data_IF_519377224118
#
_entry.id   IF_519377224118
#
_cell.length_a   1.000
_cell.length_b   1.000
_cell.length_c   1.000
_cell.angle_alpha   90.00
_cell.angle_beta   90.00
_cell.angle_gamma   90.00
#
_symmetry.space_group_name_H-M   'P 1'
#
loop_
_entity.id
_entity.type
_entity.pdbx_description
1 polymer ?
#
# COMPACT_ATOMS: atom_id res chain seq x y z
N UNK A 1 -13.54 4.67 -0.81
CA UNK A 1 -12.50 3.82 -1.51
C UNK A 1 -14.03 2.55 -1.76
N UNK A 2 -13.84 1.81 -2.53
CA UNK A 2 -15.08 0.87 -2.71
C UNK A 2 -13.73 -0.20 -2.67
N UNK A 3 -15.06 -1.06 -1.60
CA UNK A 3 -15.09 -2.23 -0.44
C UNK A 3 -13.88 -3.71 -0.89
N UNK A 4 -14.65 -3.73 -2.39
CA UNK A 4 -13.85 -4.89 -3.09
C UNK A 4 -12.26 -4.40 -3.65
N UNK A 5 -12.05 -3.10 -3.72
CA UNK A 5 -10.45 -2.73 -3.95
C UNK A 5 -9.46 -2.41 -2.80
N UNK A 6 -10.34 -1.97 -1.60
CA UNK A 6 -10.38 -1.74 -0.24
C UNK A 6 -9.50 -3.54 0.42
N UNK A 7 -10.47 -4.48 0.53
CA UNK A 7 -9.89 -5.96 0.58
C UNK A 7 -8.76 -5.97 -0.30
N UNK A 8 -9.28 -6.23 -1.54
CA UNK A 8 -7.71 -6.57 -2.37
C UNK A 8 -6.83 -5.89 -1.94
N UNK A 9 -6.73 -4.80 -1.74
CA UNK A 9 -4.84 -4.19 -1.04
C UNK A 9 -4.76 -4.81 0.13
N UNK A 10 -5.67 -5.09 0.98
CA UNK A 10 -5.26 -5.56 2.30
C UNK A 10 -4.82 -6.79 2.47
N UNK A 11 -5.71 -8.01 2.18
CA UNK A 11 -5.49 -9.06 1.74
C UNK A 11 -4.91 -9.77 0.86
N UNK A 12 -3.86 -8.49 -0.28
CA UNK A 12 -3.17 -8.81 -1.44
C UNK A 12 -4.02 -10.05 -2.01
N UNK A 13 -4.38 -10.44 -2.78
CA UNK A 13 -5.70 -10.89 -3.11
C UNK A 13 -6.76 -10.02 -4.31
N UNK A 14 -6.22 -10.82 -5.74
CA UNK A 14 -6.93 -10.61 -6.69
C UNK A 14 -8.63 -9.97 -6.45
N UNK A 15 -9.53 -8.86 -6.92
CA UNK A 15 -10.58 -8.49 -7.07
C UNK A 15 -11.65 -9.75 -7.09
N UNK A 16 -11.62 -10.67 -7.85
CA UNK A 16 -12.66 -12.03 -7.85
C UNK A 16 -12.06 -12.81 -6.93
N UNK A 17 -10.99 -13.28 -6.44
CA UNK A 17 -11.07 -13.55 -5.10
C UNK A 17 -11.77 -12.92 -3.88
N UNK A 18 -11.58 -11.81 -3.55
CA UNK A 18 -12.68 -10.79 -2.68
C UNK A 18 -14.21 -11.23 -3.15
N UNK A 19 -14.87 -11.39 -4.43
CA UNK A 19 -15.90 -11.45 -4.36
C UNK A 19 -16.20 -12.61 -4.47
N UNK A 20 -15.55 -13.40 -4.03
CA UNK A 20 -15.56 -15.13 -2.94
C UNK A 20 -16.03 -14.81 -1.90
N UNK A 21 -14.62 -14.50 -0.63
CA UNK A 21 -14.93 -14.16 0.22
C UNK A 21 -16.08 -13.03 0.39
N UNK A 22 -16.33 -12.37 0.23
CA UNK A 22 -18.22 -11.75 -0.04
C UNK A 22 -19.01 -12.40 0.32
N UNK A 23 -18.97 -13.12 -0.48
CA UNK A 23 -20.02 -14.24 -1.10
C UNK A 23 -20.26 -15.45 0.18
N UNK A 24 -18.63 -15.57 0.91
CA UNK A 24 -18.72 -16.66 1.81
C UNK A 24 -19.18 -15.84 2.82
N UNK A 25 -19.36 -14.43 3.28
CA UNK A 25 -20.22 -13.96 4.40
C UNK A 25 -19.03 -13.64 5.41
N UNK A 26 -17.62 -13.59 5.11
CA UNK A 26 -16.91 -13.31 5.63
C UNK A 26 -16.08 -11.81 5.79
N UNK A 27 -16.53 -11.16 5.84
CA UNK A 27 -16.00 -9.51 5.52
C UNK A 27 -17.27 -9.08 6.54
N UNK A 28 -17.37 -8.00 7.43
CA UNK A 28 -18.26 -7.20 7.90
C UNK A 28 -17.51 -5.66 7.70
N UNK A 29 -19.05 -4.95 7.63
CA UNK A 29 -18.62 -3.48 7.65
C UNK A 29 -19.31 -3.00 9.30
N UNK A 30 -18.67 -2.21 10.03
CA UNK A 30 -19.83 -1.63 11.14
C UNK A 30 -20.27 -3.34 11.86
N UNK A 31 -20.08 -3.53 11.96
CA UNK A 31 -20.21 -5.15 12.83
C UNK A 31 -21.28 -5.91 11.29
N UNK A 32 -21.91 -5.57 9.98
CA UNK A 32 -22.94 -5.86 9.32
C UNK A 32 -22.30 -6.89 8.53
N UNK A 33 -22.69 -7.79 8.23
CA UNK A 33 -22.34 -8.88 6.78
C UNK A 33 -22.16 -8.07 5.62
N UNK A 34 -21.14 -7.97 5.06
CA UNK A 34 -21.22 -7.25 3.25
C UNK A 34 -21.07 -8.46 2.23
N UNK A 35 -22.27 -8.56 1.26
CA UNK A 35 -21.75 -9.17 0.37
C UNK A 35 -21.43 -8.96 -1.19
N UNK A 36 -21.59 -7.46 -1.25
CA UNK A 36 -21.22 -6.73 -2.38
C UNK A 36 -19.97 -5.95 -1.88
N UNK A 37 -18.97 -6.06 -3.29
CA UNK A 37 -18.29 -5.24 -3.08
C UNK A 37 -18.24 -3.93 -3.77
N UNK A 38 -19.06 -3.53 -4.37
CA UNK A 38 -19.61 -2.16 -4.49
C UNK A 38 -19.47 -0.82 -3.76
N UNK A 39 -20.06 -1.17 -2.56
CA UNK A 39 -20.17 -0.25 -1.48
C UNK A 39 -19.06 0.54 -1.70
N UNK A 40 -19.16 2.16 -1.46
CA UNK A 40 -17.88 2.97 -0.98
C UNK A 40 -17.90 3.06 0.32
N UNK A 41 -17.02 2.52 0.95
CA UNK A 41 -15.98 2.75 2.07
C UNK A 41 -16.20 4.41 2.53
N UNK A 42 -16.48 4.95 3.63
CA UNK A 42 -16.29 6.40 4.14
C UNK A 42 -15.30 5.72 5.43
N UNK A 43 -14.36 6.53 5.30
CA UNK A 43 -13.05 6.41 6.67
C UNK A 43 -13.24 6.17 7.85
N UNK A 44 -14.38 6.12 8.05
CA UNK A 44 -15.00 5.78 9.48
C UNK A 44 -15.30 4.60 10.10
N UNK A 45 -16.33 4.29 8.81
CA UNK A 45 -16.37 2.82 8.76
C UNK A 45 -15.56 1.61 9.40
N UNK A 46 -15.63 0.65 9.92
CA UNK A 46 -14.90 -0.40 10.28
C UNK A 46 -15.04 -1.53 9.67
N UNK A 47 -13.98 -2.26 8.78
CA UNK A 47 -14.13 -3.28 8.11
C UNK A 47 -13.57 -4.80 9.01
N UNK A 48 -13.89 -5.86 8.90
CA UNK A 48 -13.55 -6.26 9.04
C UNK A 48 -13.35 -8.12 8.63
N UNK A 49 -12.05 -8.83 8.40
CA UNK A 49 -12.00 -10.10 7.90
C UNK A 49 -12.19 -11.50 8.48
N UNK A 50 -12.99 -12.17 8.80
CA UNK A 50 -13.21 -13.37 9.66
C UNK A 50 -12.84 -12.71 11.22
N UNK A 51 -13.52 -11.51 11.48
CA UNK A 51 -14.08 -10.99 12.80
C UNK A 51 -12.47 -10.13 12.91
N UNK A 52 -11.16 -9.73 12.11
CA UNK A 52 -9.93 -9.40 12.55
C UNK A 52 -9.83 -7.99 11.76
N UNK A 53 -10.06 -6.96 12.36
CA UNK A 53 -10.37 -5.57 12.21
C UNK A 53 -8.73 -4.91 11.32
N UNK A 54 -9.45 -4.81 9.76
CA UNK A 54 -8.65 -4.21 8.97
C UNK A 54 -8.67 -2.63 9.03
N UNK A 55 -7.11 -2.22 8.67
CA UNK A 55 -6.89 -0.62 9.14
C UNK A 55 -7.70 -0.23 7.55
N UNK A 56 -8.08 1.13 7.39
CA UNK A 56 -7.99 1.92 6.79
C UNK A 56 -6.90 2.95 6.19
N UNK A 57 -6.25 2.79 5.51
CA UNK A 57 -5.09 3.64 4.89
C UNK A 57 -5.63 4.76 4.95
N UNK A 58 -5.71 5.32 6.02
CA UNK A 58 -6.45 7.03 5.02
C UNK A 58 -4.99 8.51 5.05
N UNK A 59 -5.09 8.32 3.44
CA UNK A 59 -4.19 9.53 3.13
C UNK A 59 -3.55 9.25 2.96
N UNK A 60 -2.23 9.88 2.17
CA UNK A 60 -0.79 9.70 1.79
C UNK A 60 0.25 8.96 3.40
N UNK A 61 1.21 8.26 2.52
CA UNK A 61 2.11 7.90 3.29
C UNK A 61 3.39 7.85 3.12
N UNK A 62 4.29 8.40 4.23
CA UNK A 62 5.41 9.09 4.25
C UNK A 62 6.18 8.19 5.53
N UNK A 63 7.52 7.63 4.40
CA UNK A 63 8.63 6.95 5.52
C UNK A 63 10.12 7.53 5.15
N UNK A 64 10.67 7.18 5.97
CA UNK A 64 12.13 7.51 6.31
C UNK A 64 12.93 6.45 6.12
N UNK A 65 13.53 5.91 5.20
CA UNK A 65 14.64 5.17 4.95
C UNK A 65 15.98 5.34 4.96
N UNK A 66 16.86 4.46 5.70
CA UNK A 66 18.29 4.64 5.91
C UNK A 66 18.62 3.38 4.58
N UNK A 67 18.86 3.76 4.04
CA UNK A 67 18.96 2.49 2.45
C UNK A 67 20.73 1.98 2.64
N UNK A 68 20.71 0.67 2.90
CA UNK A 68 22.07 0.35 2.25
C UNK A 68 22.35 -0.24 1.33
N UNK A 69 23.52 -0.35 1.05
CA UNK A 69 24.16 -0.60 -0.20
C UNK A 69 23.94 -1.93 -1.10
N UNK A 70 24.33 -1.67 -2.34
CA UNK A 70 23.24 -3.59 -3.15
C UNK A 70 22.08 -3.41 -3.70
N UNK A 71 21.13 -2.12 -2.96
CA UNK A 71 19.70 -2.13 -3.35
C UNK A 71 19.65 -0.64 -4.48
N UNK A 72 18.54 -0.81 -4.79
CA UNK A 72 17.87 0.14 -5.91
C UNK A 72 16.39 0.82 -5.64
N UNK A 73 16.55 2.01 -5.76
CA UNK A 73 15.71 3.25 -5.26
C UNK A 73 13.84 2.84 -6.18
N UNK A 74 14.17 1.51 -7.13
CA UNK A 74 12.81 1.87 -8.12
C UNK A 74 12.13 0.86 -7.61
N UNK A 75 11.01 0.83 -8.20
CA UNK A 75 9.87 -0.38 -7.50
C UNK A 75 9.91 -1.63 -8.06
N UNK A 76 10.88 -2.43 -9.33
CA UNK A 76 10.55 -2.96 -9.87
C UNK A 76 12.31 -2.81 -10.84
N UNK A 77 12.54 -4.06 -10.76
CA UNK A 77 14.04 -3.75 -11.21
C UNK A 77 14.70 -5.46 -11.38
N UNK A 78 15.01 -5.76 -12.64
CA UNK A 78 15.45 -7.45 -13.11
C UNK A 78 16.16 -7.94 -12.27
N UNK A 79 17.12 -7.24 -11.89
CA UNK A 79 19.05 -7.22 -12.46
C UNK A 79 19.68 -7.04 -10.53
N UNK A 80 18.60 -6.34 -9.60
CA UNK A 80 19.21 -5.81 -8.27
C UNK A 80 17.78 -6.08 -7.25
N UNK A 81 17.80 -5.95 -6.06
CA UNK A 81 17.02 -5.83 -4.76
C UNK A 81 16.55 -5.04 -4.40
N UNK A 82 15.30 -4.29 -4.54
CA UNK A 82 14.75 -2.95 -4.79
C UNK A 82 14.99 -2.37 -3.18
N UNK A 83 14.65 -1.23 -2.36
CA UNK A 83 14.57 -1.03 -1.66
C UNK A 83 12.99 -1.08 -0.62
N UNK A 84 12.08 -1.69 -1.69
CA UNK A 84 10.55 -2.10 -1.26
C UNK A 84 11.13 -3.75 -0.28
N UNK A 85 12.32 -4.15 -0.64
CA UNK A 85 12.52 -5.52 0.30
C UNK A 85 12.21 -5.41 1.43
N UNK A 86 12.77 -4.02 2.28
CA UNK A 86 12.30 -3.33 3.62
C UNK A 86 11.16 -2.74 4.61
N UNK A 87 10.41 -2.82 3.62
CA UNK A 87 9.34 -2.39 3.44
C UNK A 87 7.67 -3.06 3.75
N UNK A 88 7.92 -3.65 5.23
CA UNK A 88 6.30 -4.50 5.58
C UNK A 88 5.24 -4.07 5.14
N UNK A 89 4.79 -3.39 4.64
CA UNK A 89 3.86 -2.47 3.97
C UNK A 89 2.91 -3.21 3.16
N UNK A 90 1.69 -2.92 3.63
CA UNK A 90 0.31 -3.56 2.46
C UNK A 90 0.84 -2.45 1.57
N UNK A 91 0.52 -3.43 0.43
CA UNK A 91 0.71 -2.50 -0.94
C UNK A 91 1.87 -1.69 -1.09
N UNK A 92 2.59 -1.64 -0.73
CA UNK A 92 4.20 -1.35 -0.64
C UNK A 92 4.82 -0.90 -2.23
N UNK A 93 4.22 -2.10 -3.20
CA UNK A 93 4.63 -1.56 -4.16
C UNK A 93 4.23 -0.44 -4.86
N UNK A 94 3.33 0.24 -4.21
CA UNK A 94 2.61 2.03 -5.26
C UNK A 94 3.54 2.66 -4.56
N UNK A 95 4.32 2.37 -2.73
CA UNK A 95 5.14 3.55 -2.57
C UNK A 95 6.57 3.74 -3.76
N UNK A 96 6.82 4.84 -3.37
CA UNK A 96 8.09 5.55 -4.39
C UNK A 96 9.37 6.45 -3.74
N UNK A 97 10.18 6.26 -4.10
CA UNK A 97 11.52 7.12 -3.65
C UNK A 97 11.07 8.83 -4.14
N UNK A 98 11.03 9.33 -3.04
CA UNK A 98 10.83 10.71 -3.07
C UNK A 98 12.71 11.24 -3.13
N UNK A 99 13.18 10.77 -4.44
CA UNK A 99 14.85 11.54 -4.76
C UNK A 99 15.28 9.81 -4.41
N UNK A 100 16.11 9.22 -5.65
CA UNK A 100 16.64 8.55 -5.81
C UNK A 100 18.18 8.18 -5.51
N UNK A 101 18.82 7.70 -4.57
CA UNK A 101 20.08 6.78 -4.59
C UNK A 101 20.71 5.88 -5.60
N UNK A 102 22.01 5.99 -6.04
CA UNK A 102 22.40 5.08 -7.08
C UNK A 102 22.63 3.62 -5.86
N UNK A 103 22.78 2.63 -6.26
CA UNK A 103 23.52 1.11 -6.05
C UNK A 103 24.04 1.42 -4.55
N UNK A 104 25.19 1.89 -5.10
CA UNK A 104 26.27 1.96 -4.00
C UNK A 104 26.50 2.98 -2.81
N UNK A 105 25.13 3.64 -3.04
CA UNK A 105 25.13 4.97 -2.23
C UNK A 105 23.94 4.32 -0.98
N UNK A 106 24.23 5.12 -0.24
CA UNK A 106 23.79 4.68 1.48
C UNK A 106 22.76 6.31 1.89
N UNK A 107 21.86 5.85 2.68
CA UNK A 107 21.95 7.12 3.56
C UNK A 107 20.06 7.45 3.16
N UNK A 108 19.93 8.69 3.66
CA UNK A 108 18.30 8.62 3.16
C UNK A 108 17.32 8.48 2.25
N UNK A 109 16.79 7.77 2.27
CA UNK A 109 15.78 8.07 0.92
C UNK A 109 14.61 7.96 1.82
N UNK A 110 13.16 9.06 1.09
CA UNK A 110 12.18 9.07 1.36
C UNK A 110 11.20 8.70 0.62
N UNK A 111 10.46 7.51 1.07
CA UNK A 111 9.60 6.91 0.31
C UNK A 111 8.13 7.13 0.65
N UNK A 112 7.38 7.48 -0.29
CA UNK A 112 6.05 8.11 0.11
C UNK A 112 5.34 7.49 -1.69
N UNK A 113 3.61 7.50 -1.49
CA UNK A 113 2.66 7.23 -2.57
C UNK A 113 1.88 8.47 -3.07
N UNK A 114 2.47 9.68 -2.44
CA UNK A 114 2.37 11.19 -2.74
C UNK A 114 3.05 11.55 -3.67
N UNK A 115 2.57 11.64 -4.83
CA UNK A 115 3.03 12.10 -5.79
C UNK A 115 3.47 13.72 -6.26
N UNK A 116 2.27 14.29 -5.45
CA UNK A 116 2.49 15.73 -5.09
C UNK A 116 3.55 16.04 -4.65
N UNK A 117 3.79 15.50 -3.46
CA UNK A 117 4.53 16.02 -2.05
C UNK A 117 6.07 15.45 -2.50
N UNK A 118 6.28 14.16 -3.53
CA UNK A 118 7.48 13.97 -4.09
C UNK A 118 7.99 14.65 -4.96
N UNK A 119 6.93 15.11 -5.72
CA UNK A 119 7.02 16.31 -7.09
C UNK A 119 8.19 17.69 -6.86
N UNK A 120 7.16 17.83 -5.47
CA UNK A 120 7.83 19.23 -4.64
C UNK A 120 8.93 19.20 -4.13
N UNK A 121 9.80 17.79 -3.59
CA UNK A 121 10.36 17.61 -2.76
C UNK A 121 11.71 17.25 -4.44
N UNK A 122 11.39 16.88 -4.83
CA UNK A 122 12.38 16.22 -6.25
C UNK A 122 12.58 17.13 -7.40
N UNK A 123 11.25 18.24 -7.79
CA UNK A 123 11.57 19.01 -8.64
C UNK A 123 12.82 19.96 -9.13
N UNK A 124 13.38 19.85 -9.85
CA UNK A 124 14.82 20.73 -10.49
C UNK A 124 14.70 22.53 -10.02
N UNK A 125 13.14 22.65 -10.04
CA UNK A 125 12.95 23.80 -10.41
C UNK A 125 12.08 24.14 -11.93
#
# INVERSE_FOLDING_TARGET
MRLDKFLSQQLGISRALVARELRAKRVTVDGEVVKSGAIKLTPEQEVAFDGNPLQQQNGPRYFMLNKPQGYVCSTDDPDHPTVLYFLDEPVAYKLHAAGRLDIDTTGLVLMTDDGQWSHRVTSPR
#
